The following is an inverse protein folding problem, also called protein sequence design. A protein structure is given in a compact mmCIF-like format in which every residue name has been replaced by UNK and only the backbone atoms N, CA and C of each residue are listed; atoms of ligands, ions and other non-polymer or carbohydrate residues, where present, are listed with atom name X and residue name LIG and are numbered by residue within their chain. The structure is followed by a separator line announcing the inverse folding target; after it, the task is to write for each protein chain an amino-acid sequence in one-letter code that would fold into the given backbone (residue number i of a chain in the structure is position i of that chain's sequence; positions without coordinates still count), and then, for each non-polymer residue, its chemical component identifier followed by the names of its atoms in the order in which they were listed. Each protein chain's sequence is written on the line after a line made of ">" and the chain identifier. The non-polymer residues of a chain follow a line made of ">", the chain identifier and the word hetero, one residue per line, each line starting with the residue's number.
data_IF_852641114937
#
_entry.id   IF_852641114937
#
_cell.length_a   1.000
_cell.length_b   1.000
_cell.length_c   1.000
_cell.angle_alpha   90.00
_cell.angle_beta   90.00
_cell.angle_gamma   90.00
#
_symmetry.space_group_name_H-M   'P 1'
#
loop_
_entity.id
_entity.type
_entity.pdbx_description
1 polymer ?
#
# COMPACT_ATOMS: atom_id res chain seq x y z
N UNK A 1 6.06 51.07 14.11
CA UNK A 1 6.97 49.94 13.90
C UNK A 1 7.14 48.90 13.71
N UNK A 2 6.66 48.46 12.51
CA UNK A 2 6.74 46.95 12.52
C UNK A 2 7.76 45.84 12.63
N UNK A 3 7.61 45.14 13.02
CA UNK A 3 9.05 43.79 13.64
C UNK A 3 8.75 42.68 13.77
N UNK A 4 7.15 41.88 13.21
CA UNK A 4 7.24 40.37 13.50
C UNK A 4 6.84 39.36 12.74
N UNK A 5 6.75 39.85 11.08
CA UNK A 5 6.32 39.05 10.00
C UNK A 5 7.77 38.38 9.28
N UNK A 6 7.71 37.64 9.67
CA UNK A 6 8.81 36.48 8.69
C UNK A 6 9.75 34.87 9.57
N UNK A 7 8.83 34.20 8.84
CA UNK A 7 9.36 32.65 8.37
C UNK A 7 9.52 31.86 10.13
N UNK A 8 8.32 31.61 10.90
CA UNK A 8 8.39 29.97 10.59
C UNK A 8 7.84 29.47 9.55
N UNK A 9 8.36 28.67 8.55
CA UNK A 9 7.91 27.57 7.41
C UNK A 9 7.67 26.67 7.91
N UNK A 10 6.42 26.83 8.30
CA UNK A 10 5.43 25.57 8.57
C UNK A 10 6.36 24.35 7.54
N UNK A 11 7.36 23.23 7.74
CA UNK A 11 7.55 22.10 7.35
C UNK A 11 6.51 21.30 7.94
N UNK A 12 5.77 20.77 7.19
CA UNK A 12 4.51 19.34 7.72
C UNK A 12 5.78 18.36 7.82
N UNK A 13 5.11 17.29 9.14
CA UNK A 13 5.80 16.09 9.47
C UNK A 13 5.25 14.71 8.64
N UNK A 14 6.13 14.66 7.93
CA UNK A 14 6.28 13.92 7.01
C UNK A 14 4.71 13.06 6.85
N UNK A 15 4.25 12.36 8.37
CA UNK A 15 3.65 11.12 8.80
C UNK A 15 2.01 11.86 8.72
N UNK A 16 1.65 13.07 8.59
CA UNK A 16 0.38 13.85 9.23
C UNK A 16 -0.41 13.98 7.59
N UNK A 17 0.09 14.57 6.13
CA UNK A 17 -0.75 14.45 5.18
C UNK A 17 -1.40 13.21 4.69
N UNK A 18 -0.84 12.48 5.20
CA UNK A 18 -1.11 10.68 4.78
C UNK A 18 -2.98 10.59 5.85
N UNK A 19 -2.98 11.31 7.21
CA UNK A 19 -3.91 10.74 7.99
C UNK A 19 -5.16 11.92 7.73
N UNK A 20 -5.25 12.74 6.90
CA UNK A 20 -6.51 13.26 6.79
C UNK A 20 -7.27 13.17 5.22
N UNK A 21 -7.24 12.04 4.12
CA UNK A 21 -8.20 11.40 3.82
C UNK A 21 -9.39 10.76 4.33
N UNK A 22 -10.47 10.84 3.66
CA UNK A 22 -11.81 10.41 3.97
C UNK A 22 -11.35 8.96 3.91
N UNK A 23 -12.22 8.19 5.41
CA UNK A 23 -11.90 6.45 5.43
C UNK A 23 -12.25 6.07 3.61
N UNK A 24 -13.20 6.72 2.62
CA UNK A 24 -13.62 5.96 2.05
C UNK A 24 -13.00 6.55 0.66
N UNK A 25 -12.44 7.55 0.92
CA UNK A 25 -11.47 7.90 -0.37
C UNK A 25 -10.05 7.29 -0.25
N UNK A 26 -9.62 6.89 0.67
CA UNK A 26 -8.24 5.79 1.09
C UNK A 26 -8.63 4.24 0.57
N UNK A 27 -9.93 3.95 0.87
CA UNK A 27 -10.32 2.90 0.20
C UNK A 27 -10.46 2.48 -1.01
N UNK A 28 -10.79 3.65 -1.61
CA UNK A 28 -11.42 3.63 -3.25
C UNK A 28 -9.55 3.58 -4.39
N UNK A 29 -8.60 4.08 -3.23
CA UNK A 29 -7.84 4.89 -3.89
C UNK A 29 -6.69 3.37 -3.79
N UNK A 30 -7.25 2.36 -2.60
CA UNK A 30 -6.78 1.12 -2.63
C UNK A 30 -6.65 0.10 -3.67
N UNK A 31 -8.34 0.68 -3.29
CA UNK A 31 -9.17 -0.45 -4.48
C UNK A 31 -8.58 -0.40 -6.12
N UNK A 32 -8.43 1.11 -6.54
CA UNK A 32 -7.97 1.21 -7.84
C UNK A 32 -6.28 1.24 -7.84
N UNK A 33 -5.35 1.08 -7.15
CA UNK A 33 -4.16 0.33 -6.84
C UNK A 33 -4.47 -0.84 -7.10
N UNK A 34 -4.91 -1.20 -6.64
CA UNK A 34 -5.04 -3.08 -7.01
C UNK A 34 -5.39 -3.56 -8.18
N UNK A 35 -6.67 -2.67 -8.78
CA UNK A 35 -6.95 -2.77 -10.01
C UNK A 35 -5.55 -2.72 -10.90
N UNK A 36 -4.67 -1.87 -10.80
CA UNK A 36 -3.37 -1.53 -11.51
C UNK A 36 -2.48 -3.06 -11.24
N UNK A 37 -1.78 -3.71 -10.26
CA UNK A 37 -0.99 -4.75 -9.95
C UNK A 37 -2.05 -6.13 -11.70
N UNK A 38 -0.27 -6.45 -11.72
CA UNK A 38 -0.55 -8.29 -12.67
C UNK A 38 -1.53 -8.87 -11.51
N UNK A 39 -2.30 -10.38 -12.67
CA UNK A 39 -3.18 -10.86 -11.77
C UNK A 39 -2.61 -11.79 -10.83
N UNK A 40 -1.37 -12.13 -10.83
CA UNK A 40 -0.47 -13.07 -9.78
C UNK A 40 -0.50 -11.61 -8.75
N UNK A 41 -0.37 -11.23 -8.54
CA UNK A 41 0.06 -9.85 -7.65
C UNK A 41 -0.88 -9.58 -6.93
N UNK A 42 -2.15 -9.44 -7.62
CA UNK A 42 -3.00 -9.50 -6.98
C UNK A 42 -4.05 -11.21 -6.00
N UNK A 43 -3.66 -11.68 -6.95
CA UNK A 43 -4.37 -12.91 -6.23
C UNK A 43 -3.69 -13.59 -4.57
N UNK A 44 -2.46 -13.08 -4.56
CA UNK A 44 -1.37 -13.14 -3.71
C UNK A 44 -1.92 -12.47 -2.54
N UNK A 45 -1.82 -10.89 -2.75
CA UNK A 45 -2.65 -10.53 -1.52
C UNK A 45 -4.05 -10.33 -1.69
N UNK A 46 -5.08 -10.80 -2.28
CA UNK A 46 -6.69 -11.16 -2.44
C UNK A 46 -6.33 -12.31 -1.44
N UNK A 47 -5.63 -13.45 -1.45
CA UNK A 47 -6.02 -14.76 -0.78
C UNK A 47 -5.64 -13.91 1.13
N UNK A 48 -4.35 -13.38 1.34
CA UNK A 48 -3.68 -13.46 2.28
C UNK A 48 -4.39 -12.22 3.05
N UNK A 49 -4.59 -10.99 2.43
CA UNK A 49 -5.59 -10.14 3.22
C UNK A 49 -7.00 -9.97 3.23
N UNK A 50 -7.88 -10.39 2.47
CA UNK A 50 -8.58 -10.33 2.19
C UNK A 50 -9.94 -11.48 2.32
N UNK A 51 -9.14 -12.92 2.10
CA UNK A 51 -9.69 -13.76 2.71
C UNK A 51 -8.79 -14.82 3.55
N UNK A 52 -7.77 -13.83 4.20
CA UNK A 52 -6.97 -14.02 5.82
C UNK A 52 -6.29 -15.76 5.42
N UNK A 53 -5.80 -16.09 4.38
CA UNK A 53 -5.37 -17.67 4.37
C UNK A 53 -3.65 -16.90 5.03
N UNK A 54 -3.56 -18.47 5.23
CA UNK A 54 -2.02 -18.15 6.16
C UNK A 54 -1.50 -18.68 4.77
N UNK A 55 0.60 -18.19 4.38
CA UNK A 55 1.60 -18.62 3.59
C UNK A 55 1.28 -20.25 3.21
N UNK A 56 0.85 -21.07 4.19
CA UNK A 56 0.80 -22.80 3.98
C UNK A 56 -0.37 -23.37 2.74
N UNK A 57 -1.53 -21.81 3.76
CA UNK A 57 -2.61 -22.13 2.38
C UNK A 57 -2.56 -21.96 1.35
N UNK A 58 -2.38 -20.97 1.23
CA UNK A 58 -1.50 -20.24 -0.38
C UNK A 58 -0.45 -21.17 -1.30
N UNK A 59 0.20 -21.27 -0.66
CA UNK A 59 1.27 -22.34 -0.73
C UNK A 59 0.52 -23.46 -1.69
N UNK A 60 -0.40 -24.42 -0.75
CA UNK A 60 -1.06 -25.64 -0.71
C UNK A 60 -1.76 -25.26 -2.14
N UNK A 61 -2.60 -24.39 -2.00
CA UNK A 61 -3.95 -23.91 -3.41
C UNK A 61 -2.81 -24.02 -5.13
N UNK A 62 -1.60 -22.92 -4.39
CA UNK A 62 -0.84 -22.81 -5.89
C UNK A 62 0.24 -23.93 -6.51
N UNK A 63 0.41 -24.69 -5.28
CA UNK A 63 1.19 -26.08 -5.61
C UNK A 63 2.82 -25.32 -5.50
N UNK A 64 2.95 -24.84 -4.66
CA UNK A 64 4.51 -23.79 -4.52
C UNK A 64 5.00 -24.38 -3.02
N UNK A 65 6.18 -23.77 -2.85
CA UNK A 65 6.66 -23.88 -2.23
C UNK A 65 6.50 -22.80 -1.01
N UNK A 66 6.39 -22.88 0.57
CA UNK A 66 5.38 -21.80 1.51
C UNK A 66 6.65 -20.40 1.66
N UNK A 67 8.15 -20.54 1.16
CA UNK A 67 8.86 -19.79 1.31
C UNK A 67 9.12 -18.43 -0.12
N UNK A 68 8.16 -19.47 -1.31
CA UNK A 68 8.07 -18.72 -2.40
C UNK A 68 6.92 -17.55 -2.10
N UNK A 69 6.15 -18.17 -1.59
CA UNK A 69 4.57 -17.44 -0.83
C UNK A 69 5.05 -16.27 -0.70
N UNK A 70 6.06 -16.18 0.67
CA UNK A 70 6.56 -15.04 1.53
C UNK A 70 7.62 -14.29 0.43
N UNK A 71 8.12 -14.45 -0.61
CA UNK A 71 8.82 -13.68 -1.60
C UNK A 71 7.83 -13.05 -2.17
N UNK A 72 6.90 -13.58 -2.39
CA UNK A 72 5.82 -13.32 -4.10
C UNK A 72 5.31 -12.12 -3.22
N UNK A 73 4.68 -12.90 -1.96
CA UNK A 73 3.95 -11.25 -1.17
C UNK A 73 4.56 -10.46 -0.98
N UNK A 74 5.67 -10.84 -0.54
CA UNK A 74 6.86 -9.33 -0.60
C UNK A 74 7.06 -8.42 -1.31
N UNK A 75 7.31 -9.10 -2.54
CA UNK A 75 7.01 -8.27 -3.74
C UNK A 75 5.93 -7.54 -4.57
N UNK A 76 4.62 -8.72 -4.00
CA UNK A 76 3.37 -8.13 -4.74
C UNK A 76 2.69 -6.77 -3.81
N UNK A 77 3.47 -6.56 -2.35
CA UNK A 77 3.34 -5.63 -1.62
C UNK A 77 4.20 -4.13 -1.65
N UNK A 78 5.22 -4.92 -2.26
CA UNK A 78 6.42 -3.61 -2.65
C UNK A 78 5.80 -3.13 -4.13
N UNK A 79 5.24 -3.86 -4.68
CA UNK A 79 4.44 -3.04 -6.11
C UNK A 79 3.48 -2.45 -5.84
N UNK A 80 2.69 -2.78 -4.81
CA UNK A 80 1.21 -1.68 -4.74
C UNK A 80 1.91 -0.53 -3.86
N UNK A 81 3.15 -0.72 -3.15
CA UNK A 81 3.46 0.48 -2.12
C UNK A 81 4.09 1.25 -3.96
N UNK A 82 4.74 1.27 -4.61
CA UNK A 82 4.75 2.02 -5.47
C UNK A 82 4.21 2.28 -6.61
N UNK A 83 2.97 1.50 -6.87
CA UNK A 83 1.56 2.40 -7.50
C UNK A 83 0.70 3.27 -6.55
N UNK A 84 0.71 3.34 -5.31
CA UNK A 84 0.36 4.17 -4.50
C UNK A 84 1.33 5.44 -4.55
N UNK A 85 2.53 5.45 -4.82
CA UNK A 85 3.30 6.53 -5.03
C UNK A 85 3.51 7.14 -6.07
N UNK A 86 3.34 6.43 -7.51
CA UNK A 86 2.71 6.59 -9.08
C UNK A 86 1.68 7.56 -8.95
N UNK A 87 0.37 7.03 -7.88
CA UNK A 87 -0.67 7.57 -7.89
C UNK A 87 -0.88 8.93 -6.67
N UNK A 88 0.86 9.29 -6.20
CA UNK A 88 0.65 10.39 -5.83
C UNK A 88 0.49 10.41 -4.26
N UNK A 89 0.49 8.82 -3.78
CA UNK A 89 -0.46 8.98 -2.31
C UNK A 89 0.43 8.55 -1.26
N UNK A 90 1.73 7.81 -1.44
CA UNK A 90 2.95 7.29 -0.72
C UNK A 90 3.67 8.26 -1.14
N UNK A 91 5.24 8.78 0.15
CA UNK A 91 6.46 8.99 -0.21
C UNK A 91 6.95 8.18 -0.05
#
# INVERSE_FOLDING_TARGET
>A
MDLGEASNRWIPDRGQAAAALPHDFARTLVTDAMAQLSSDNRVLLQRAYYHGWTTGQIAADLGIAEASVKAQLHYALRTLQQTLRDMGMAP
#
